data_IF_664092275471
#
_entry.id   IF_664092275471
#
_cell.length_a   1.000
_cell.length_b   1.000
_cell.length_c   1.000
_cell.angle_alpha   90.00
_cell.angle_beta   90.00
_cell.angle_gamma   90.00
#
_symmetry.space_group_name_H-M   'P 1'
#
loop_
_entity.id
_entity.type
_entity.pdbx_description
1 polymer ?
#
# COMPACT_ATOMS: atom_id res chain seq x y z
N UNK A 1 2.64 5.89 -3.42
CA UNK A 1 3.87 6.94 -4.49
C UNK A 1 4.63 5.73 -5.33
N UNK A 2 5.50 6.21 -6.30
CA UNK A 2 6.45 5.91 -7.28
C UNK A 2 7.62 6.62 -6.87
N UNK A 3 8.20 5.61 -6.50
CA UNK A 3 9.54 6.07 -5.82
C UNK A 3 11.14 5.50 -7.44
N UNK A 4 11.39 6.96 -7.66
CA UNK A 4 12.35 6.97 -8.99
C UNK A 4 13.84 6.44 -8.64
N UNK A 5 14.18 5.09 -8.28
CA UNK A 5 15.17 4.88 -7.59
C UNK A 5 15.29 3.26 -7.83
N UNK A 6 16.36 2.82 -8.73
CA UNK A 6 16.49 1.59 -8.71
C UNK A 6 15.19 1.08 -10.00
N UNK A 7 14.76 -0.21 -9.56
CA UNK A 7 14.01 -0.84 -10.97
C UNK A 7 12.51 0.35 -11.15
N UNK A 8 12.59 1.30 -9.96
CA UNK A 8 11.35 1.64 -9.94
C UNK A 8 10.46 0.95 -8.93
N UNK A 9 10.28 1.25 -7.68
CA UNK A 9 9.97 0.47 -6.51
C UNK A 9 8.53 1.57 -6.40
N UNK A 10 7.18 0.60 -6.24
CA UNK A 10 5.93 0.75 -6.11
C UNK A 10 6.10 0.86 -4.45
N UNK A 11 5.29 1.96 -3.92
CA UNK A 11 5.03 2.39 -2.31
C UNK A 11 3.75 2.54 -2.47
N UNK A 12 2.58 1.55 -1.58
CA UNK A 12 1.39 1.74 -0.96
C UNK A 12 1.14 1.91 1.10
N UNK A 13 0.51 3.07 0.86
CA UNK A 13 0.58 3.30 1.86
C UNK A 13 -0.97 3.65 2.59
N UNK A 14 -1.42 4.03 3.62
CA UNK A 14 -2.90 4.65 3.82
C UNK A 14 -2.32 5.30 4.98
N UNK A 15 -3.85 6.38 5.44
CA UNK A 15 -3.48 7.15 6.90
C UNK A 15 -4.51 7.26 7.29
N UNK A 16 -5.23 7.31 8.69
CA UNK A 16 -5.91 7.08 9.52
C UNK A 16 -5.60 8.14 10.46
N UNK A 17 -6.13 9.19 10.63
CA UNK A 17 -5.95 10.09 11.88
C UNK A 17 -4.44 10.91 11.15
N UNK A 18 -3.39 11.09 12.66
CA UNK A 18 -2.20 11.23 12.60
C UNK A 18 -1.69 9.89 12.31
N UNK A 19 -2.05 8.30 11.83
CA UNK A 19 -1.19 7.01 11.49
C UNK A 19 -1.03 7.11 10.52
N UNK A 20 0.22 6.80 9.69
CA UNK A 20 0.48 6.54 8.47
C UNK A 20 0.69 4.88 8.60
N UNK A 21 0.33 4.00 7.53
CA UNK A 21 0.14 2.69 7.44
C UNK A 21 0.69 2.37 6.40
N UNK A 22 1.95 1.85 6.17
CA UNK A 22 3.13 1.31 5.32
C UNK A 22 2.86 -0.05 4.86
N UNK A 23 1.88 -0.27 3.83
CA UNK A 23 1.52 -1.68 2.69
C UNK A 23 2.84 -2.16 2.88
N UNK A 24 3.50 -3.35 3.29
CA UNK A 24 4.22 -4.12 3.05
C UNK A 24 3.65 -5.31 1.81
N UNK A 25 3.22 -4.76 0.55
CA UNK A 25 3.09 -5.35 -0.28
C UNK A 25 3.56 -4.41 -1.34
N UNK A 26 3.71 -5.20 -3.04
CA UNK A 26 4.18 -4.60 -3.79
C UNK A 26 5.09 -6.00 -4.64
N UNK A 27 4.91 -5.25 -6.37
CA UNK A 27 5.84 -6.23 -7.13
C UNK A 27 6.63 -5.13 -8.34
N UNK A 28 6.36 -6.13 -9.55
CA UNK A 28 7.03 -5.19 -10.91
C UNK A 28 5.78 -4.55 -10.94
N UNK A 29 6.19 -4.09 -12.96
CA UNK A 29 5.15 -3.08 -13.56
C UNK A 29 4.13 -4.55 -13.72
N UNK A 30 4.01 -5.75 -13.59
CA UNK A 30 2.54 -6.15 -14.74
C UNK A 30 2.29 -6.44 -13.51
N UNK A 31 2.72 -6.89 -12.19
CA UNK A 31 1.86 -6.71 -11.11
C UNK A 31 1.16 -5.67 -10.24
N UNK A 32 1.37 -4.65 -11.06
CA UNK A 32 0.87 -2.98 -10.18
C UNK A 32 -0.51 -3.21 -10.34
N UNK A 33 -1.17 -3.59 -10.99
CA UNK A 33 -3.10 -3.38 -11.09
C UNK A 33 -3.63 -4.57 -9.82
N UNK A 34 -2.96 -5.69 -9.49
CA UNK A 34 -3.48 -6.58 -8.76
C UNK A 34 -2.37 -6.36 -7.52
N UNK A 35 -1.51 -5.32 -7.28
CA UNK A 35 -1.10 -4.88 -5.70
C UNK A 35 -2.08 -3.47 -5.45
N UNK A 36 -2.32 -3.32 -6.64
CA UNK A 36 -3.60 -1.78 -6.05
C UNK A 36 -4.96 -2.10 -5.51
N UNK A 37 -4.96 -3.10 -6.15
CA UNK A 37 -6.38 -4.43 -5.19
C UNK A 37 -6.10 -4.86 -4.12
N UNK A 38 -5.20 -5.21 -3.43
CA UNK A 38 -4.49 -5.70 -2.54
C UNK A 38 -4.20 -5.04 -1.59
N UNK A 39 -3.88 -3.95 -2.22
CA UNK A 39 -3.83 -2.44 -1.11
C UNK A 39 -5.31 -2.10 -0.86
N UNK A 40 -6.21 -1.78 -1.38
CA UNK A 40 -7.37 -1.43 -0.76
C UNK A 40 -8.00 -2.17 -0.19
N UNK A 41 -7.86 -3.98 -0.52
CA UNK A 41 -8.66 -4.51 0.70
C UNK A 41 -8.18 -4.67 2.18
N UNK A 42 -6.68 -4.42 1.73
CA UNK A 42 -6.01 -4.42 3.26
C UNK A 42 -6.45 -2.88 4.04
N UNK A 43 -6.26 -1.91 3.50
CA UNK A 43 -6.53 -0.56 4.15
C UNK A 43 -7.91 -0.63 4.50
N UNK A 44 -8.71 -1.27 3.95
CA UNK A 44 -10.55 -1.60 4.46
C UNK A 44 -10.45 -2.43 5.77
N UNK A 45 -9.84 -3.07 5.98
CA UNK A 45 -9.71 -4.18 6.66
C UNK A 45 -8.65 -3.51 7.96
N UNK A 46 -7.99 -2.52 8.09
CA UNK A 46 -7.37 -1.13 9.44
C UNK A 46 -8.41 -0.89 10.54
N UNK A 47 -9.97 -1.37 9.78
CA UNK A 47 -10.81 -0.71 10.56
C UNK A 47 -11.66 -1.57 12.43
N UNK A 48 -10.01 -2.44 12.34
CA UNK A 48 -10.53 -3.49 13.41
C UNK A 48 -9.26 -3.07 14.95
N UNK A 49 -8.74 -2.31 15.00
CA UNK A 49 -7.69 -1.94 15.53
C UNK A 49 -7.59 -0.31 16.58
N UNK A 50 -8.38 -0.27 16.87
CA UNK A 50 -8.88 1.07 17.69
C UNK A 50 -10.06 0.96 18.77
N UNK A 51 -10.36 0.01 19.14
CA UNK A 51 -11.38 -0.32 20.64
C UNK A 51 -10.35 0.13 21.76
#
# INVERSE_FOLDING_TARGET
MRIHYGPGYRVYFTRRGETVYLLLIGGDKGSQQRDIRRAITMAGALGKEGT
#
